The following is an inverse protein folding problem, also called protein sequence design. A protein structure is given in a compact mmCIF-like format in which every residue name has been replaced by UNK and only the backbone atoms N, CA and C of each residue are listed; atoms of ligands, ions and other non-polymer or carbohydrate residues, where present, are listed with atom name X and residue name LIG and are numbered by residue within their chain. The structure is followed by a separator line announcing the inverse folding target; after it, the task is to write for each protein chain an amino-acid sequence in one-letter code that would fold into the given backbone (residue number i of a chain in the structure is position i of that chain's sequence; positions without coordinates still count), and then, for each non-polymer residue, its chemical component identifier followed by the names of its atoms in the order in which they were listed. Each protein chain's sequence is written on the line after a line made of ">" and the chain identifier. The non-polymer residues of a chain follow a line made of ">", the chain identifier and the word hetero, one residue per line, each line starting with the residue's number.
data_IF_234368866124
#
_entry.id   IF_234368866124
#
_cell.length_a   1.000
_cell.length_b   1.000
_cell.length_c   1.000
_cell.angle_alpha   90.00
_cell.angle_beta   90.00
_cell.angle_gamma   90.00
#
_symmetry.space_group_name_H-M   'P 1'
#
loop_
_entity.id
_entity.type
_entity.pdbx_description
1 polymer ?
#
# COMPACT_ATOMS: atom_id res chain seq x y z
N UNK A 1 -8.88 56.78 -17.07
CA UNK A 1 -9.80 56.38 -16.97
C UNK A 1 -9.46 54.55 -17.24
N UNK A 2 -9.15 53.73 -15.89
CA UNK A 2 -8.28 52.30 -16.08
C UNK A 2 -9.10 51.60 -14.87
N UNK A 3 -10.27 51.21 -15.02
CA UNK A 3 -11.07 50.82 -13.99
C UNK A 3 -11.61 49.62 -14.15
N UNK A 4 -11.36 48.47 -14.60
CA UNK A 4 -11.67 47.05 -15.07
C UNK A 4 -10.61 45.90 -15.06
N UNK A 5 -10.28 45.72 -14.28
CA UNK A 5 -8.77 44.68 -14.51
C UNK A 5 -9.16 44.02 -13.57
N UNK A 6 -9.63 43.57 -12.11
CA UNK A 6 -9.76 43.08 -11.45
C UNK A 6 -11.46 42.00 -11.91
N UNK A 7 -11.84 41.49 -12.65
CA UNK A 7 -13.04 40.75 -12.92
C UNK A 7 -12.09 39.65 -13.95
N UNK A 8 -11.65 39.48 -14.58
CA UNK A 8 -10.75 38.51 -15.74
C UNK A 8 -9.91 37.31 -14.79
N UNK A 9 -9.80 37.56 -14.12
CA UNK A 9 -8.66 36.56 -12.51
C UNK A 9 -9.77 35.44 -12.18
N UNK A 10 -11.00 36.10 -11.96
CA UNK A 10 -11.59 34.81 -11.19
C UNK A 10 -12.71 33.71 -12.11
N UNK A 11 -12.20 34.09 -13.80
CA UNK A 11 -12.39 32.59 -14.17
C UNK A 11 -11.95 31.14 -14.78
N UNK A 12 -10.34 31.65 -13.76
CA UNK A 12 -9.69 30.35 -13.79
C UNK A 12 -9.83 28.94 -12.92
N UNK A 13 -10.99 29.51 -11.67
CA UNK A 13 -10.85 28.47 -10.96
C UNK A 13 -12.06 27.21 -11.16
N UNK A 14 -12.69 27.16 -12.71
CA UNK A 14 -13.09 25.97 -12.94
C UNK A 14 -12.33 24.88 -13.02
N UNK A 15 -11.26 24.63 -11.96
CA UNK A 15 -11.08 22.94 -11.76
C UNK A 15 -11.81 22.56 -11.53
N UNK A 16 -11.99 21.54 -12.10
CA UNK A 16 -13.28 20.10 -11.60
C UNK A 16 -11.72 19.17 -11.15
N UNK A 17 -11.36 19.68 -9.79
CA UNK A 17 -10.55 18.90 -8.99
C UNK A 17 -11.25 18.15 -8.24
N UNK A 18 -11.45 16.67 -8.71
CA UNK A 18 -11.46 15.49 -8.09
C UNK A 18 -10.35 15.26 -6.77
N UNK A 19 -10.75 16.40 -5.94
CA UNK A 19 -9.25 16.21 -4.74
C UNK A 19 -9.72 15.05 -3.67
N UNK A 20 -10.80 14.18 -4.03
CA UNK A 20 -11.31 13.35 -2.76
C UNK A 20 -10.48 11.83 -3.66
N UNK A 21 -9.09 11.36 -3.20
CA UNK A 21 -8.67 9.79 -3.18
C UNK A 21 -9.89 9.39 -3.76
N UNK A 22 -9.98 8.58 -4.98
CA UNK A 22 -11.15 7.54 -4.99
C UNK A 22 -11.24 6.43 -3.50
N UNK A 23 -11.58 6.45 -2.58
CA UNK A 23 -11.81 5.77 -1.75
C UNK A 23 -12.49 4.24 -2.33
N UNK A 24 -13.38 4.19 -3.60
CA UNK A 24 -13.58 2.96 -3.96
C UNK A 24 -12.16 2.67 -5.10
N UNK A 25 -12.40 1.19 -4.49
CA UNK A 25 -11.22 0.54 -5.64
C UNK A 25 -11.52 -1.07 -6.17
N UNK A 26 -11.44 -0.86 -7.23
CA UNK A 26 -11.69 -2.52 -8.27
C UNK A 26 -10.62 -3.57 -7.68
N UNK A 27 -10.91 -4.50 -7.29
CA UNK A 27 -9.98 -5.38 -6.84
C UNK A 27 -10.42 -7.12 -7.63
N UNK A 28 -9.24 -7.23 -8.14
CA UNK A 28 -9.50 -8.88 -9.32
C UNK A 28 -9.25 -10.14 -7.88
N UNK A 29 -10.02 -10.72 -8.07
CA UNK A 29 -9.43 -11.85 -7.44
C UNK A 29 -9.59 -13.16 -7.99
N UNK A 30 -8.43 -14.11 -8.04
CA UNK A 30 -8.18 -15.41 -8.58
C UNK A 30 -7.92 -16.59 -7.51
N UNK A 31 -8.23 -17.61 -7.92
CA UNK A 31 -8.25 -18.58 -7.27
C UNK A 31 -7.58 -19.89 -7.58
N UNK A 32 -6.76 -20.00 -6.86
CA UNK A 32 -5.83 -21.05 -7.36
C UNK A 32 -5.51 -22.63 -6.31
N UNK A 33 -5.90 -23.89 -7.15
CA UNK A 33 -6.13 -25.11 -5.88
C UNK A 33 -4.51 -26.06 -7.33
N UNK A 34 -3.98 -26.74 -6.03
CA UNK A 34 -2.71 -27.70 -7.06
C UNK A 34 -2.76 -26.87 -8.23
N UNK A 35 -1.96 -25.56 -8.13
CA UNK A 35 -1.77 -25.16 -9.21
C UNK A 35 -1.96 -24.63 -10.29
N UNK A 36 -3.50 -25.03 -10.34
CA UNK A 36 -4.71 -24.13 -11.20
C UNK A 36 -5.54 -23.45 -11.01
N UNK A 37 -6.24 -22.75 -11.42
CA UNK A 37 -7.39 -21.84 -11.10
C UNK A 37 -8.65 -22.63 -11.70
N UNK A 38 -8.95 -21.99 -9.95
CA UNK A 38 -10.36 -22.65 -10.16
C UNK A 38 -11.35 -21.67 -9.75
N UNK A 39 -12.47 -21.86 -10.90
CA UNK A 39 -13.62 -20.74 -11.24
C UNK A 39 -15.11 -20.79 -11.04
N UNK A 40 -15.74 -20.19 -10.06
CA UNK A 40 -16.67 -19.91 -9.52
C UNK A 40 -16.86 -20.14 -8.13
N UNK A 41 -15.66 -19.81 -7.51
CA UNK A 41 -15.51 -20.15 -5.68
C UNK A 41 -16.04 -18.50 -4.98
N UNK A 42 -16.74 -18.99 -4.36
CA UNK A 42 -17.55 -17.87 -3.50
C UNK A 42 -16.87 -17.21 -2.71
N UNK A 43 -16.39 -15.61 -2.74
CA UNK A 43 -15.27 -15.15 -1.95
C UNK A 43 -15.63 -14.29 -1.11
N UNK A 44 -15.72 -13.80 0.19
CA UNK A 44 -16.11 -12.59 0.80
C UNK A 44 -15.20 -11.82 1.34
N UNK A 45 -14.87 -10.70 0.69
CA UNK A 45 -14.06 -9.62 1.04
C UNK A 45 -14.54 -8.75 2.52
N UNK A 46 -13.60 -8.84 3.30
CA UNK A 46 -13.72 -7.88 4.42
C UNK A 46 -12.83 -6.82 5.04
N UNK A 47 -12.91 -6.00 5.47
CA UNK A 47 -12.07 -4.70 6.05
C UNK A 47 -13.69 -3.89 6.91
N UNK A 48 -12.35 -3.01 7.92
CA UNK A 48 -13.53 -2.72 9.12
C UNK A 48 -14.24 -1.20 8.42
N UNK A 49 -14.47 -0.71 7.41
CA UNK A 49 -15.38 -0.24 6.54
C UNK A 49 -16.92 -1.02 5.45
N UNK A 50 -16.78 -2.18 5.64
CA UNK A 50 -17.87 -2.95 4.48
C UNK A 50 -17.74 -4.42 4.53
N UNK A 51 -18.35 -5.13 4.14
CA UNK A 51 -17.89 -6.85 3.55
C UNK A 51 -18.61 -6.81 2.04
N UNK A 52 -17.87 -7.31 1.03
CA UNK A 52 -18.29 -7.34 -0.11
C UNK A 52 -18.02 -8.76 -0.62
N UNK A 53 -18.98 -9.45 -1.21
CA UNK A 53 -19.23 -10.64 -2.14
C UNK A 53 -18.63 -10.76 -3.77
N UNK A 54 -18.27 -11.75 -3.97
CA UNK A 54 -17.82 -11.67 -5.67
C UNK A 54 -17.85 -13.53 -6.05
N UNK A 55 -17.75 -14.04 -6.83
CA UNK A 55 -17.35 -15.30 -7.73
C UNK A 55 -15.82 -15.33 -7.93
N UNK A 56 -14.96 -15.88 -7.60
CA UNK A 56 -13.68 -15.97 -8.56
C UNK A 56 -13.90 -16.64 -9.50
N UNK A 57 -13.15 -16.54 -10.82
CA UNK A 57 -12.58 -15.62 -10.85
C UNK A 57 -13.26 -14.13 -11.25
N UNK A 58 -13.05 -13.17 -11.07
CA UNK A 58 -14.23 -11.71 -10.82
C UNK A 58 -13.54 -10.55 -10.08
N UNK A 59 -14.41 -9.39 -10.29
CA UNK A 59 -13.88 -8.26 -9.79
C UNK A 59 -15.01 -7.70 -9.00
N UNK A 60 -14.42 -7.04 -7.67
CA UNK A 60 -15.56 -6.43 -6.76
C UNK A 60 -14.86 -4.77 -6.74
N UNK A 61 -15.38 -4.15 -6.31
CA UNK A 61 -15.34 -2.59 -6.06
C UNK A 61 -15.30 -2.47 -4.41
N UNK A 62 -14.15 -2.26 -4.10
CA UNK A 62 -14.56 -2.10 -2.24
C UNK A 62 -13.90 -1.14 -1.83
N UNK A 63 -14.11 -0.59 -0.87
CA UNK A 63 -14.08 0.60 0.01
C UNK A 63 -12.68 0.27 0.24
N UNK A 64 -11.61 1.55 0.19
CA UNK A 64 -9.94 1.30 1.19
C UNK A 64 -10.22 1.50 2.36
N UNK A 65 -9.16 1.29 2.94
CA UNK A 65 -9.52 1.26 4.55
C UNK A 65 -8.03 1.21 4.51
N UNK A 66 -7.62 1.90 6.18
CA UNK A 66 -6.04 1.80 6.63
C UNK A 66 -6.24 0.21 7.27
N UNK A 67 -7.20 -0.75 7.73
CA UNK A 67 -7.21 -1.79 8.09
C UNK A 67 -7.05 -2.69 7.07
N UNK A 68 -6.43 -4.06 7.36
CA UNK A 68 -6.46 -4.97 6.48
C UNK A 68 -7.44 -5.24 6.04
N UNK A 69 -7.23 -5.84 4.79
CA UNK A 69 -8.43 -6.70 4.28
C UNK A 69 -8.42 -8.17 3.98
N UNK A 70 -9.47 -8.89 4.29
CA UNK A 70 -9.62 -10.01 4.83
C UNK A 70 -10.25 -11.41 3.47
N UNK A 71 -10.06 -11.54 2.98
CA UNK A 71 -10.39 -12.66 1.70
C UNK A 71 -10.82 -13.84 1.84
N UNK A 72 -12.13 -14.26 2.13
CA UNK A 72 -12.41 -15.84 2.59
C UNK A 72 -13.03 -16.20 1.29
N UNK A 73 -11.81 -17.13 1.06
CA UNK A 73 -12.99 -18.06 -0.25
C UNK A 73 -13.47 -19.13 -0.14
N UNK A 74 -14.71 -19.71 -0.48
CA UNK A 74 -15.15 -20.84 -0.23
C UNK A 74 -16.06 -21.96 -1.17
N UNK A 75 -16.29 -23.27 -1.19
CA UNK A 75 -16.45 -23.72 -1.84
C UNK A 75 -16.50 -25.24 -1.28
N UNK A 76 -17.80 -25.96 -1.12
CA UNK A 76 -18.30 -27.34 -0.84
C UNK A 76 -16.82 -27.68 0.68
N UNK A 77 -15.65 -28.65 -0.30
CA UNK A 77 -14.78 -29.18 0.53
C UNK A 77 -13.67 -28.36 0.30
N UNK A 78 -13.40 -26.96 -0.28
CA UNK A 78 -12.65 -26.26 -0.34
C UNK A 78 -12.53 -25.08 0.10
N UNK A 79 -11.43 -24.60 0.85
CA UNK A 79 -11.11 -23.05 1.86
C UNK A 79 -9.89 -22.50 1.61
N UNK A 80 -10.01 -21.09 1.16
CA UNK A 80 -9.02 -20.65 1.50
C UNK A 80 -9.06 -18.98 2.14
N UNK A 81 -7.90 -18.46 3.02
CA UNK A 81 -8.19 -17.63 3.60
C UNK A 81 -7.10 -16.70 3.20
N UNK A 82 -6.62 -15.17 2.62
CA UNK A 82 -5.79 -14.12 2.28
C UNK A 82 -5.97 -12.72 3.02
N UNK A 83 -4.87 -12.60 3.83
CA UNK A 83 -5.01 -11.36 4.57
C UNK A 83 -3.61 -10.44 3.59
N UNK A 84 -4.51 -9.15 3.21
CA UNK A 84 -4.17 -8.51 2.44
C UNK A 84 -3.63 -7.06 3.15
N UNK A 85 -2.62 -6.72 3.55
CA UNK A 85 -2.12 -5.34 4.75
C UNK A 85 -2.41 -4.30 3.31
N UNK A 86 -2.83 -2.97 4.14
CA UNK A 86 -3.30 -1.46 3.28
C UNK A 86 -2.05 -1.22 3.38
N UNK A 87 -1.46 -0.79 2.18
CA UNK A 87 -0.24 0.19 1.61
C UNK A 87 -0.79 1.39 1.92
N UNK A 88 0.09 2.40 2.23
CA UNK A 88 0.00 3.87 2.03
C UNK A 88 0.15 4.15 1.13
N UNK A 89 -0.58 4.89 0.19
CA UNK A 89 -0.16 5.06 -1.44
C UNK A 89 0.44 6.90 -1.47
N UNK A 90 1.68 6.68 -1.96
CA UNK A 90 2.24 8.30 -1.65
C UNK A 90 1.55 9.91 -2.80
N UNK A 91 1.38 8.45 -3.60
CA UNK A 91 0.72 9.34 -4.81
C UNK A 91 -0.28 9.92 -3.88
N UNK A 92 -1.36 9.77 -3.27
CA UNK A 92 -2.52 10.79 -2.83
C UNK A 92 -1.93 11.80 -1.72
N UNK A 93 -1.20 11.05 -1.31
CA UNK A 93 -0.01 12.53 -0.27
C UNK A 93 0.70 13.56 -0.95
N UNK A 94 0.38 13.45 -2.29
CA UNK A 94 0.90 14.41 -3.51
C UNK A 94 0.04 15.78 -3.29
N UNK A 95 -1.29 15.61 -2.97
CA UNK A 95 -1.90 16.78 -2.36
C UNK A 95 -2.57 17.00 -1.19
N UNK A 96 -1.84 16.50 -0.44
CA UNK A 96 -1.46 17.04 0.87
C UNK A 96 -0.59 18.14 1.45
N UNK A 97 0.20 17.94 0.42
CA UNK A 97 1.29 18.87 0.18
C UNK A 97 0.38 20.75 -0.07
N UNK A 98 -0.90 20.44 -0.52
CA UNK A 98 -1.66 21.84 -1.31
C UNK A 98 -2.54 22.13 0.05
N UNK A 99 -2.85 21.29 1.06
CA UNK A 99 -3.38 21.49 1.90
C UNK A 99 -3.20 21.04 3.51
N UNK A 100 -1.77 20.90 3.60
CA UNK A 100 -1.09 20.99 5.08
C UNK A 100 -1.64 19.71 6.02
N UNK A 101 -0.90 19.96 7.50
CA UNK A 101 -1.25 18.78 8.38
C UNK A 101 -2.52 18.51 8.26
N UNK A 102 -3.86 19.68 7.84
CA UNK A 102 -5.53 19.45 8.10
C UNK A 102 -5.91 18.37 6.88
N UNK A 103 -4.81 17.93 5.80
CA UNK A 103 -5.26 17.37 4.53
C UNK A 103 -4.89 15.77 4.98
N UNK A 104 -3.73 15.43 5.68
CA UNK A 104 -3.07 14.27 6.18
C UNK A 104 -3.85 13.75 7.51
N UNK A 105 -4.95 14.76 7.99
CA UNK A 105 -5.35 13.55 9.30
C UNK A 105 -6.51 13.93 8.53
N UNK A 106 -7.68 14.28 7.25
CA UNK A 106 -8.62 13.97 7.00
C UNK A 106 -8.50 12.70 5.81
N UNK A 107 -7.52 12.58 4.90
CA UNK A 107 -7.21 11.28 4.21
C UNK A 107 -7.14 10.11 5.22
N UNK A 108 -6.34 10.33 6.45
CA UNK A 108 -5.97 9.13 7.33
C UNK A 108 -7.84 8.56 8.08
N UNK A 109 -8.29 9.97 8.02
CA UNK A 109 -9.66 9.11 8.58
C UNK A 109 -10.44 8.67 7.43
N UNK A 110 -10.26 9.03 6.26
CA UNK A 110 -11.50 8.22 5.10
C UNK A 110 -10.91 7.20 4.53
N UNK A 111 -9.35 6.73 4.68
CA UNK A 111 -8.86 5.65 4.07
C UNK A 111 -8.18 5.91 2.73
N UNK A 112 -8.53 7.09 1.91
CA UNK A 112 -7.95 7.78 0.50
C UNK A 112 -6.70 7.43 0.53
N UNK A 113 -5.71 7.80 1.23
CA UNK A 113 -4.33 7.76 1.29
C UNK A 113 -3.62 6.22 1.30
N UNK A 114 -4.55 5.08 1.35
CA UNK A 114 -4.31 3.61 1.58
C UNK A 114 -4.60 3.02 0.19
N UNK A 115 -4.07 2.12 -0.56
CA UNK A 115 -4.55 0.76 -1.24
C UNK A 115 -4.41 -0.59 -1.10
N UNK A 116 -5.13 -1.12 -1.53
CA UNK A 116 -4.93 -3.02 -1.21
C UNK A 116 -4.07 -3.16 -2.66
N UNK A 117 -3.35 -4.06 -3.24
CA UNK A 117 -3.03 -4.53 -4.38
C UNK A 117 -4.26 -4.96 -5.44
N UNK A 118 -4.19 -4.33 -6.84
CA UNK A 118 -5.29 -4.83 -7.82
C UNK A 118 -5.56 -5.92 -7.86
N UNK A 119 -4.83 -6.96 -7.99
CA UNK A 119 -4.96 -8.24 -8.25
C UNK A 119 -4.90 -9.20 -7.23
N UNK A 120 -5.23 -10.00 -6.21
CA UNK A 120 -5.01 -11.02 -5.69
C UNK A 120 -5.20 -12.09 -5.62
N UNK A 121 -4.41 -13.54 -5.60
CA UNK A 121 -4.80 -15.01 -5.84
C UNK A 121 -4.55 -15.87 -4.41
N UNK A 122 -5.62 -16.37 -4.24
CA UNK A 122 -6.41 -16.97 -2.90
C UNK A 122 -5.57 -18.22 -3.43
N UNK A 123 -4.70 -19.38 -1.91
CA UNK A 123 -4.57 -20.56 -2.59
C UNK A 123 -5.46 -21.13 -1.67
N UNK A 124 -6.45 -22.08 -2.19
CA UNK A 124 -7.36 -23.28 -2.07
C UNK A 124 -6.40 -24.09 -1.11
N UNK A 125 -7.25 -24.90 -0.46
CA UNK A 125 -6.79 -26.21 0.49
C UNK A 125 -8.31 -27.17 0.50
N UNK A 126 -8.28 -28.16 0.90
CA UNK A 126 -9.59 -28.98 1.13
C UNK A 126 -9.57 -29.07 2.49
N UNK A 127 -10.69 -28.74 2.94
CA UNK A 127 -11.03 -28.31 4.35
C UNK A 127 -11.40 -30.34 4.48
N UNK A 128 -10.52 -30.89 5.11
CA UNK A 128 -10.62 -32.43 5.35
C UNK A 128 -8.57 -32.76 5.99
N UNK A 129 -8.02 -32.06 5.47
CA UNK A 129 -6.67 -31.80 5.87
C UNK A 129 -6.58 -30.96 7.03
N UNK A 130 -6.90 -31.26 7.61
CA UNK A 130 -6.21 -31.53 9.18
C UNK A 130 -4.55 -30.52 9.44
N UNK A 131 -4.28 -29.67 8.67
CA UNK A 131 -3.32 -29.20 8.87
C UNK A 131 -3.83 -27.52 9.78
N UNK A 132 -3.27 -27.79 11.45
CA UNK A 132 -3.44 -26.71 11.80
C UNK A 132 -2.97 -24.96 11.43
N UNK A 133 -3.87 -24.16 11.24
CA UNK A 133 -3.32 -22.82 11.17
C UNK A 133 -2.10 -22.65 11.32
N UNK A 134 -1.00 -22.67 11.28
CA UNK A 134 0.16 -22.18 11.77
C UNK A 134 0.34 -20.70 12.31
N UNK A 135 -0.55 -20.62 13.41
CA UNK A 135 -0.20 -19.24 14.25
C UNK A 135 1.22 -19.12 14.22
N UNK A 136 1.75 -18.37 13.55
CA UNK A 136 2.49 -17.97 13.48
C UNK A 136 2.60 -16.76 14.98
N UNK A 137 2.70 -17.19 16.53
CA UNK A 137 3.34 -16.69 17.33
C UNK A 137 4.26 -15.73 17.07
N UNK A 138 3.92 -14.61 17.67
CA UNK A 138 5.43 -13.27 17.07
C UNK A 138 6.77 -13.97 17.83
N UNK A 139 7.54 -14.25 16.78
CA UNK A 139 9.15 -14.30 17.28
C UNK A 139 9.48 -13.26 17.96
N UNK A 140 9.39 -13.20 19.57
CA UNK A 140 10.57 -12.33 20.25
C UNK A 140 11.53 -12.21 19.90
N UNK A 141 11.92 -10.68 19.02
CA UNK A 141 13.05 -10.56 18.69
C UNK A 141 14.26 -10.46 20.10
N UNK A 142 15.22 -11.29 20.22
CA UNK A 142 15.71 -11.47 20.94
C UNK A 142 16.64 -9.95 20.90
N UNK A 143 16.89 -8.89 21.14
CA UNK A 143 17.69 -8.33 21.07
C UNK A 143 18.88 -8.74 20.86
N UNK A 144 19.45 -8.08 19.81
CA UNK A 144 20.94 -8.34 19.55
C UNK A 144 21.74 -6.88 19.26
N UNK A 145 21.91 -6.22 19.92
CA UNK A 145 22.92 -5.40 19.73
C UNK A 145 23.54 -5.12 18.74
N UNK A 146 23.34 -4.26 17.78
CA UNK A 146 24.16 -4.11 16.36
C UNK A 146 25.44 -3.19 16.57
N UNK A 147 26.86 -3.39 16.86
CA UNK A 147 27.65 -2.59 17.05
C UNK A 147 28.06 -1.96 16.11
N UNK A 148 27.65 -0.41 15.76
CA UNK A 148 27.76 0.43 15.04
C UNK A 148 29.28 0.36 14.63
N UNK A 149 29.34 0.09 13.22
CA UNK A 149 30.19 0.11 12.51
C UNK A 149 31.06 0.81 11.59
N UNK A 150 31.59 2.07 12.20
CA UNK A 150 31.40 3.35 11.63
C UNK A 150 33.37 3.07 10.57
N UNK A 151 33.02 3.62 9.35
CA UNK A 151 33.80 4.01 8.46
C UNK A 151 35.09 4.66 8.85
N UNK A 152 36.09 4.18 8.69
CA UNK A 152 37.61 5.00 8.77
C UNK A 152 37.47 6.33 8.10
N UNK A 153 38.33 7.56 8.68
CA UNK A 153 38.35 8.44 7.54
C UNK A 153 39.72 8.46 7.41
N UNK A 154 40.23 8.79 5.84
CA UNK A 154 41.15 8.65 4.87
C UNK A 154 42.61 9.58 5.64
N UNK A 155 43.33 9.10 5.98
CA UNK A 155 44.70 9.54 6.52
C UNK A 155 45.37 11.14 5.92
N UNK A 156 45.74 11.68 6.30
CA UNK A 156 46.78 13.20 5.65
C UNK A 156 48.32 12.66 5.85
N UNK A 157 48.63 12.81 4.51
CA UNK A 157 49.52 12.56 3.70
C UNK A 157 50.35 14.18 3.90
N UNK A 158 51.29 14.20 4.49
CA UNK A 158 52.33 15.38 4.85
C UNK A 158 53.60 15.38 3.27
N UNK A 159 52.76 16.32 1.99
CA UNK A 159 53.83 16.57 1.46
C UNK A 159 55.06 17.57 2.06
N UNK A 160 56.44 16.66 1.69
CA UNK A 160 57.53 17.27 2.42
C UNK A 160 58.59 17.25 1.30
N UNK A 161 59.02 18.54 1.05
CA UNK A 161 60.03 19.53 0.16
C UNK A 161 61.22 18.04 -0.78
N UNK A 162 61.13 18.56 -1.71
CA UNK A 162 62.28 18.48 -2.86
C UNK A 162 62.24 19.58 -3.63
N UNK A 163 63.58 20.67 -3.52
CA UNK A 163 64.54 20.76 -4.28
C UNK A 163 65.40 20.75 -4.49
N UNK A 164 66.58 20.02 -5.47
CA UNK A 164 66.93 21.81 -6.36
C UNK A 164 67.12 21.39 -8.05
N UNK A 165 67.47 22.28 -8.44
CA UNK A 165 68.60 22.79 -9.71
C UNK A 165 68.27 22.77 -10.63
N UNK A 166 68.22 23.72 -11.43
CA UNK A 166 68.55 23.97 -12.36
C UNK A 166 70.08 23.62 -13.10
N UNK A 167 70.38 23.53 -14.62
CA UNK A 167 70.95 24.93 -15.63
C UNK A 167 70.24 25.28 -16.51
#
# INVERSE_FOLDING_TARGET
>A
MLKFIPLLAALVLTGCASITGKQLQPLSVTTVFNNQEVAGIGCTLSNDTGTWFLNSPGTATIHKSTADLVVDCKREALAGTSRVESGANINVWGNVIVGGLIGYVVDRQTGAGFDYPNTLTVMMRQVGDTSPAVSFAPVSRTTATQTAFQPAAPGRTTAGASRPQQP
#
